data_IF_823853407110
#
_entry.id   IF_823853407110
#
_cell.length_a   1.000
_cell.length_b   1.000
_cell.length_c   1.000
_cell.angle_alpha   90.00
_cell.angle_beta   90.00
_cell.angle_gamma   90.00
#
_symmetry.space_group_name_H-M   'P 1'
#
loop_
_entity.id
_entity.type
_entity.pdbx_description
1 polymer ?
#
# COMPACT_ATOMS: atom_id res chain seq x y z
N UNK A 1 7.92 -12.41 -1.06
CA UNK A 1 8.29 -11.61 -1.83
C UNK A 1 9.85 -11.03 -1.15
N UNK A 2 9.71 -10.25 0.28
CA UNK A 2 11.55 -10.35 0.82
C UNK A 2 11.94 -11.28 1.27
N UNK A 3 11.68 -12.74 1.81
CA UNK A 3 11.90 -14.08 2.41
C UNK A 3 12.69 -14.55 1.30
N UNK A 4 12.35 -14.15 -0.20
CA UNK A 4 12.61 -14.97 -1.05
C UNK A 4 13.89 -13.71 -1.60
N UNK A 5 15.03 -12.86 -1.37
CA UNK A 5 15.24 -12.18 -1.69
C UNK A 5 16.98 -12.35 -0.89
N UNK A 6 16.85 -13.76 -0.37
CA UNK A 6 18.27 -13.78 1.09
C UNK A 6 19.00 -12.83 1.28
N UNK A 7 17.61 -11.83 1.91
CA UNK A 7 18.04 -10.46 2.69
C UNK A 7 18.05 -11.37 4.49
N UNK A 8 19.21 -10.95 5.02
CA UNK A 8 19.16 -11.03 6.10
C UNK A 8 18.20 -10.85 6.89
N UNK A 9 17.50 -11.51 7.88
CA UNK A 9 15.91 -11.53 8.61
C UNK A 9 16.34 -10.74 9.23
N UNK A 10 17.19 -9.67 9.36
CA UNK A 10 17.60 -8.59 10.48
C UNK A 10 17.15 -7.33 10.28
N UNK A 11 17.99 -7.36 8.72
CA UNK A 11 17.24 -6.18 7.65
C UNK A 11 15.86 -6.28 7.63
N UNK A 12 15.13 -6.91 7.45
CA UNK A 12 13.80 -7.11 7.03
C UNK A 12 12.99 -6.83 8.00
N UNK A 13 13.30 -6.63 9.37
CA UNK A 13 12.46 -6.43 10.56
C UNK A 13 12.83 -5.04 10.80
N UNK A 14 13.99 -4.42 10.89
CA UNK A 14 14.27 -2.83 10.29
C UNK A 14 13.36 -2.00 9.46
N UNK A 15 13.37 -2.92 8.19
CA UNK A 15 12.53 -2.14 7.22
C UNK A 15 10.99 -2.14 7.40
N UNK A 16 10.61 -3.01 8.07
CA UNK A 16 8.81 -3.09 8.92
C UNK A 16 8.89 -2.31 9.80
N UNK A 17 9.80 -1.87 10.90
CA UNK A 17 9.50 -1.06 12.01
C UNK A 17 9.46 0.33 11.03
N UNK A 18 10.41 0.57 10.57
CA UNK A 18 10.67 1.73 9.61
C UNK A 18 9.42 2.21 9.18
N UNK A 19 8.79 1.10 8.30
CA UNK A 19 7.40 1.67 7.57
C UNK A 19 6.43 1.83 8.85
N UNK A 20 6.31 1.34 9.49
CA UNK A 20 5.64 1.29 10.69
C UNK A 20 5.37 2.69 11.28
N UNK A 21 7.11 3.65 11.59
CA UNK A 21 7.29 4.65 11.65
C UNK A 21 7.19 5.93 11.23
N UNK A 22 7.48 5.70 9.73
CA UNK A 22 7.11 6.55 8.64
C UNK A 22 5.25 6.50 8.74
N UNK A 23 4.71 5.55 8.67
CA UNK A 23 3.35 5.72 8.82
C UNK A 23 2.56 6.49 9.60
N UNK A 24 3.09 6.51 11.12
CA UNK A 24 3.05 7.49 12.12
C UNK A 24 3.01 8.78 11.67
N UNK A 25 4.29 9.11 11.17
CA UNK A 25 4.75 10.35 11.08
C UNK A 25 3.81 10.58 10.32
N UNK A 26 3.59 10.51 8.80
CA UNK A 26 2.46 11.17 8.01
C UNK A 26 1.25 11.00 8.25
N UNK A 27 0.68 10.32 9.33
CA UNK A 27 -0.68 10.36 9.72
C UNK A 27 -0.97 11.51 10.29
N UNK A 28 0.44 11.85 11.72
CA UNK A 28 0.33 12.93 11.93
C UNK A 28 0.47 14.11 11.62
N UNK A 29 1.46 14.21 10.10
CA UNK A 29 1.65 15.51 9.39
C UNK A 29 0.11 15.39 8.68
N UNK A 30 -0.76 14.08 7.93
CA UNK A 30 -1.71 14.00 7.10
C UNK A 30 -2.93 15.40 7.50
N UNK A 31 -2.91 14.90 9.35
CA UNK A 31 -4.39 15.47 10.05
C UNK A 31 -4.27 17.07 9.56
N UNK A 32 -3.53 18.33 9.82
CA UNK A 32 -3.44 19.60 9.28
C UNK A 32 -3.69 19.73 8.00
N UNK A 33 -3.01 18.60 7.00
CA UNK A 33 -3.27 18.95 5.32
C UNK A 33 -4.34 18.54 5.14
N UNK A 34 -5.03 17.58 5.72
CA UNK A 34 -6.45 17.38 5.48
C UNK A 34 -7.61 18.75 6.06
N UNK A 35 -7.39 19.14 7.00
CA UNK A 35 -7.90 20.60 7.07
C UNK A 35 -7.98 21.32 6.18
N UNK A 36 -6.89 21.84 5.74
CA UNK A 36 -6.33 22.90 4.69
C UNK A 36 -6.97 22.23 3.04
N UNK A 37 -6.64 21.23 2.57
CA UNK A 37 -7.07 21.32 1.22
C UNK A 37 -7.79 20.61 0.18
N UNK A 38 -8.95 20.75 1.32
CA UNK A 38 -10.09 20.38 0.45
C UNK A 38 -10.99 18.53 0.46
N UNK A 39 -11.65 18.46 0.83
CA UNK A 39 -12.09 17.34 1.00
C UNK A 39 -12.28 16.50 -0.40
N UNK A 40 -12.17 16.84 -1.84
CA UNK A 40 -12.04 16.19 -3.32
C UNK A 40 -10.69 16.22 -3.52
N UNK A 41 -10.09 17.02 -3.55
CA UNK A 41 -8.42 17.28 -4.10
C UNK A 41 -7.64 16.28 -2.97
N UNK A 42 -8.25 15.92 -1.78
CA UNK A 42 -7.42 14.90 -0.89
C UNK A 42 -7.93 13.75 -0.95
N UNK A 43 -8.53 13.08 -1.84
CA UNK A 43 -8.98 11.68 -2.49
C UNK A 43 -8.67 11.50 -3.51
N UNK A 44 -8.19 12.50 -4.21
CA UNK A 44 -8.30 12.30 -6.02
C UNK A 44 -6.37 11.99 -6.54
N UNK A 45 -5.63 13.14 -5.19
CA UNK A 45 -4.30 13.25 -5.51
C UNK A 45 -3.68 11.72 -4.83
N UNK A 46 -4.16 11.24 -3.36
CA UNK A 46 -3.04 10.16 -2.98
C UNK A 46 -3.78 8.87 -3.86
N UNK A 47 -5.03 9.02 -4.26
CA UNK A 47 -5.08 7.97 -5.10
C UNK A 47 -4.70 7.60 -6.22
N UNK A 48 -4.24 8.89 -6.98
CA UNK A 48 -3.26 9.16 -8.36
C UNK A 48 -2.01 8.79 -8.03
N UNK A 49 -1.26 8.99 -7.04
CA UNK A 49 -0.04 8.76 -6.18
C UNK A 49 0.16 7.25 -5.93
N UNK A 50 -0.61 6.73 -5.38
CA UNK A 50 -0.89 5.35 -5.14
C UNK A 50 -0.87 4.22 -6.41
N UNK A 51 -1.73 5.01 -7.25
CA UNK A 51 -1.87 3.95 -8.83
C UNK A 51 -0.61 3.86 -9.30
N UNK A 52 -0.20 5.44 -9.46
CA UNK A 52 0.81 5.32 -10.09
C UNK A 52 2.52 4.60 -9.64
N UNK A 53 2.52 4.26 -8.32
CA UNK A 53 3.59 4.02 -7.12
C UNK A 53 3.30 2.52 -7.30
N UNK A 54 2.36 1.67 -7.59
CA UNK A 54 1.62 0.20 -7.73
C UNK A 54 2.24 -0.30 -9.06
N UNK A 55 1.74 0.59 -10.13
CA UNK A 55 1.77 0.22 -11.75
C UNK A 55 3.54 0.71 -11.97
N UNK A 56 4.57 1.75 -11.13
CA UNK A 56 5.94 1.50 -11.00
C UNK A 56 6.45 0.01 -10.50
N UNK A 57 5.95 0.15 -9.16
CA UNK A 57 6.38 -1.24 -8.23
C UNK A 57 6.20 -2.80 -9.29
N UNK A 58 5.64 -2.75 -9.74
CA UNK A 58 4.85 -3.98 -10.75
C UNK A 58 6.34 -4.24 -11.97
N UNK A 59 6.45 -2.86 -12.95
CA UNK A 59 7.33 -2.70 -13.86
C UNK A 59 8.69 -3.01 -13.29
N UNK A 60 9.21 -2.36 -12.10
CA UNK A 60 10.44 -2.38 -11.92
C UNK A 60 10.69 -4.09 -10.88
N UNK A 61 9.90 -4.80 -9.93
CA UNK A 61 10.05 -6.15 -9.97
C UNK A 61 9.73 -6.71 -11.32
N UNK A 62 9.02 -6.79 -11.95
CA UNK A 62 9.28 -7.17 -13.73
C UNK A 62 10.68 -7.63 -13.92
N UNK A 63 10.89 -6.02 -14.11
CA UNK A 63 12.77 -6.12 -14.42
C UNK A 63 13.52 -6.90 -13.75
N UNK A 64 13.37 -6.30 -12.63
CA UNK A 64 14.73 -7.76 -11.95
C UNK A 64 14.37 -9.11 -11.38
N UNK A 65 13.40 -9.86 -11.56
CA UNK A 65 13.15 -10.94 -12.51
C UNK A 65 13.27 -11.66 -13.57
N UNK A 66 13.80 -10.25 -14.35
CA UNK A 66 14.83 -11.06 -15.57
C UNK A 66 16.01 -11.21 -15.74
N UNK A 67 16.18 -12.36 -16.62
CA UNK A 67 17.72 -13.16 -16.05
C UNK A 67 18.49 -12.56 -16.74
N UNK A 68 18.66 -11.60 -17.54
CA UNK A 68 19.37 -10.44 -18.55
C UNK A 68 20.14 -9.59 -17.77
N UNK A 69 19.67 -9.34 -16.46
CA UNK A 69 20.33 -8.26 -15.60
C UNK A 69 21.52 -8.45 -14.59
N UNK A 70 22.46 -8.15 -15.19
CA UNK A 70 23.36 -8.43 -14.10
C UNK A 70 23.76 -7.85 -12.45
N UNK A 71 22.69 -6.38 -12.46
CA UNK A 71 23.10 -6.34 -11.29
C UNK A 71 21.47 -5.68 -11.08
N UNK A 72 21.00 -6.69 -9.99
CA UNK A 72 19.67 -6.89 -9.02
C UNK A 72 19.18 -5.57 -8.13
N UNK A 73 20.90 -5.28 -7.31
CA UNK A 73 20.91 -4.35 -6.57
C UNK A 73 20.06 -3.52 -6.28
N UNK A 74 20.35 -2.64 -7.36
CA UNK A 74 19.82 -1.22 -8.01
C UNK A 74 17.61 -1.34 -8.08
N UNK A 75 17.60 -2.37 -8.41
CA UNK A 75 16.17 -2.35 -8.99
C UNK A 75 15.40 -2.99 -7.35
N UNK A 76 16.21 -3.45 -6.75
CA UNK A 76 15.06 -4.09 -5.38
C UNK A 76 15.32 -2.36 -4.38
N UNK A 77 16.19 -1.66 -4.52
CA UNK A 77 16.35 -0.73 -3.52
C UNK A 77 15.59 0.50 -4.46
N UNK A 78 15.21 0.64 -5.53
CA UNK A 78 14.04 1.78 -6.04
C UNK A 78 13.08 0.91 -5.37
N UNK A 79 12.15 -0.34 -5.48
CA UNK A 79 11.29 -1.23 -5.13
C UNK A 79 11.08 -1.08 -3.72
N UNK A 80 12.01 -1.12 -2.97
CA UNK A 80 12.03 -0.85 -1.53
C UNK A 80 11.92 0.96 -1.39
N UNK A 81 11.86 1.52 -1.80
CA UNK A 81 11.58 3.38 -1.70
C UNK A 81 10.62 3.43 -2.17
N UNK A 82 9.61 2.59 -3.36
CA UNK A 82 8.17 2.79 -3.91
C UNK A 82 7.72 2.67 -2.75
N UNK A 83 7.71 1.03 -1.90
CA UNK A 83 6.97 1.13 -0.75
C UNK A 83 7.14 1.63 0.18
N UNK A 84 7.93 2.67 0.93
CA UNK A 84 7.82 3.80 1.81
C UNK A 84 6.94 4.96 0.88
N UNK A 85 7.32 5.57 -0.56
CA UNK A 85 6.28 6.20 -1.31
C UNK A 85 4.93 5.93 -0.82
N UNK A 86 4.41 4.61 -1.40
CA UNK A 86 3.27 4.42 -1.31
C UNK A 86 2.43 4.32 0.44
N UNK A 87 3.13 3.64 1.05
CA UNK A 87 2.88 3.64 2.70
C UNK A 87 2.60 5.35 3.34
N UNK A 88 3.38 6.06 2.51
CA UNK A 88 3.38 7.91 3.18
C UNK A 88 1.95 8.13 2.30
N UNK A 89 1.65 7.74 1.06
CA UNK A 89 0.94 8.55 0.39
C UNK A 89 -0.81 7.62 0.94
N UNK A 90 -0.85 5.85 1.35
CA UNK A 90 -1.46 5.40 1.49
C UNK A 90 -1.94 6.25 3.14
N UNK A 91 -1.01 6.17 4.25
CA UNK A 91 -1.39 7.19 5.18
C UNK A 91 -1.94 8.82 5.13
N UNK A 92 -1.28 9.32 4.38
CA UNK A 92 -1.67 10.62 3.68
C UNK A 92 -3.06 10.91 3.36
N UNK A 93 -3.85 10.02 2.75
CA UNK A 93 -5.46 9.90 2.08
C UNK A 93 -6.29 8.34 2.31
N UNK A 94 -5.71 7.57 1.76
CA UNK A 94 -6.93 6.57 1.81
C UNK A 94 -7.04 5.85 3.72
N UNK A 95 -5.81 6.52 4.13
CA UNK A 95 -6.28 6.36 5.55
C UNK A 95 -7.38 6.50 6.79
N UNK A 96 -7.55 8.07 6.60
CA UNK A 96 -8.44 8.35 7.26
C UNK A 96 -9.50 9.48 6.49
N UNK A 97 -9.64 8.85 5.33
CA UNK A 97 -10.61 9.77 4.54
C UNK A 97 -11.78 8.89 4.45
N UNK A 98 -12.15 7.66 4.30
CA UNK A 98 -13.30 7.10 3.66
C UNK A 98 -14.01 7.06 5.27
N UNK A 99 -13.16 7.22 6.09
CA UNK A 99 -14.26 7.29 7.58
C UNK A 99 -14.75 9.02 7.91
N UNK A 100 -14.03 9.97 7.57
CA UNK A 100 -14.76 10.89 7.18
C UNK A 100 -15.50 11.23 6.41
N UNK A 101 -15.41 10.96 5.61
CA UNK A 101 -16.54 11.20 4.11
C UNK A 101 -17.83 10.24 4.84
N UNK A 102 -17.75 9.14 5.54
CA UNK A 102 -18.98 8.53 6.47
C UNK A 102 -19.68 9.08 7.01
N UNK A 103 -18.60 9.55 8.03
CA UNK A 103 -19.13 10.93 9.08
C UNK A 103 -19.53 11.62 8.45
N UNK A 104 -19.21 12.76 7.63
CA UNK A 104 -20.02 13.85 6.95
C UNK A 104 -21.20 13.98 5.74
N UNK A 105 -21.30 12.36 5.43
CA UNK A 105 -22.42 12.29 4.49
C UNK A 105 -24.03 12.19 5.20
N UNK A 106 -23.41 11.36 6.06
CA UNK A 106 -24.80 10.64 6.94
C UNK A 106 -25.03 11.68 8.08
N UNK A 107 -26.41 11.82 8.16
CA UNK A 107 -27.41 12.48 9.41
C UNK A 107 -27.08 11.71 10.66
N UNK A 108 -27.12 12.33 11.96
CA UNK A 108 -27.04 12.08 13.33
C UNK A 108 -27.99 10.54 13.50
N UNK A 109 -28.75 10.39 13.03
CA UNK A 109 -29.47 9.11 12.83
C UNK A 109 -28.56 8.01 12.68
N UNK A 110 -28.95 7.90 10.90
CA UNK A 110 -28.54 6.72 10.24
C UNK A 110 -26.92 6.55 10.27
N UNK A 111 -26.20 7.53 11.26
CA UNK A 111 -24.56 7.31 11.01
C UNK A 111 -23.90 5.96 11.62
N UNK A 112 -24.67 5.56 12.86
CA UNK A 112 -23.96 4.31 13.39
C UNK A 112 -24.34 3.37 12.57
N UNK A 113 -25.40 2.93 11.83
CA UNK A 113 -25.76 1.98 10.74
C UNK A 113 -24.85 2.03 9.46
N UNK A 114 -24.34 3.25 9.36
CA UNK A 114 -23.77 3.44 7.93
C UNK A 114 -22.16 3.07 8.45
N UNK A 115 -22.10 3.44 9.27
CA UNK A 115 -20.52 3.51 9.47
C UNK A 115 -20.07 1.23 9.97
N UNK A 116 -20.87 1.19 10.51
CA UNK A 116 -20.75 -0.36 10.85
C UNK A 116 -21.00 -1.29 9.37
N UNK A 117 -21.75 -0.64 9.08
CA UNK A 117 -21.38 -1.32 6.87
C UNK A 117 -20.39 -1.06 6.46
N UNK A 118 -19.87 0.19 6.42
CA UNK A 118 -18.89 0.43 6.02
C UNK A 118 -17.44 -0.28 6.29
N UNK A 119 -17.52 0.05 7.54
CA UNK A 119 -16.50 -1.14 8.01
C UNK A 119 -16.17 -2.28 7.98
N UNK A 120 -17.56 -3.08 8.11
CA UNK A 120 -18.23 -4.24 7.91
C UNK A 120 -17.39 -4.49 6.31
N UNK A 121 -17.83 -4.07 5.27
CA UNK A 121 -17.18 -4.18 3.83
C UNK A 121 -15.75 -4.10 3.75
N UNK A 122 -14.93 -3.12 4.77
CA UNK A 122 -14.01 -2.99 4.81
C UNK A 122 -12.84 -4.25 5.35
N UNK A 123 -13.56 -4.57 6.48
CA UNK A 123 -12.90 -6.05 6.93
C UNK A 123 -13.39 -6.90 5.84
N UNK A 124 -14.39 -7.30 5.32
CA UNK A 124 -14.59 -8.53 3.86
C UNK A 124 -13.62 -8.27 2.92
N UNK A 125 -13.64 -6.89 2.51
CA UNK A 125 -12.29 -6.61 1.18
C UNK A 125 -10.67 -7.07 1.88
N UNK A 126 -10.44 -6.57 2.99
CA UNK A 126 -8.84 -7.03 3.78
C UNK A 126 -8.95 -8.37 3.90
N UNK A 127 -10.00 -9.07 4.69
CA UNK A 127 -9.53 -10.94 4.15
C UNK A 127 -9.81 -11.53 3.02
N UNK A 128 -10.06 -10.99 1.81
CA UNK A 128 -10.26 -11.42 0.38
C UNK A 128 -8.89 -11.05 -0.01
N UNK A 129 -8.25 -10.04 0.43
CA UNK A 129 -6.66 -9.61 0.13
C UNK A 129 -5.75 -10.41 0.76
N UNK A 130 -5.73 -10.88 2.06
CA UNK A 130 -4.95 -11.46 2.60
C UNK A 130 -5.28 -13.26 2.38
N UNK A 131 -6.63 -13.47 1.51
CA UNK A 131 -6.65 -14.83 1.32
C UNK A 131 -6.22 -15.32 0.54
N UNK A 132 -6.51 -14.06 -0.52
CA UNK A 132 -6.12 -14.20 -1.57
C UNK A 132 -4.16 -14.51 -2.01
N UNK A 133 -3.54 -13.58 -1.14
CA UNK A 133 -2.35 -13.29 -1.30
C UNK A 133 -1.26 -14.48 -1.46
N UNK A 134 -1.60 -15.66 -0.61
CA UNK A 134 -0.30 -16.91 -0.85
C UNK A 134 -0.82 -17.14 -2.03
N UNK A 135 -2.23 -17.40 -2.46
CA UNK A 135 -2.70 -18.33 -3.91
C UNK A 135 -1.79 -17.54 -4.65
N UNK A 136 -1.66 -16.01 -5.03
CA UNK A 136 -1.00 -15.16 -5.82
C UNK A 136 0.41 -15.05 -5.72
N UNK A 137 1.36 -15.15 -4.77
CA UNK A 137 2.44 -15.11 -4.29
C UNK A 137 3.13 -16.62 -5.11
N UNK A 138 1.99 -17.76 -4.74
CA UNK A 138 2.67 -19.27 -5.58
C UNK A 138 2.16 -19.27 -6.82
N UNK A 139 1.41 -18.36 -7.84
CA UNK A 139 1.53 -18.63 -9.06
C UNK A 139 2.77 -17.44 -9.80
N UNK A 140 2.94 -16.69 -8.56
CA UNK A 140 4.10 -15.48 -9.51
C UNK A 140 5.39 -16.05 -9.31
N UNK A 141 5.40 -17.25 -8.26
CA UNK A 141 6.56 -18.15 -7.81
C UNK A 141 6.70 -19.40 -9.19
N UNK A 142 5.53 -19.65 -9.52
CA UNK A 142 5.37 -20.87 -10.38
C UNK A 142 4.82 -20.11 -11.60
N UNK A 143 4.47 -19.49 -12.16
CA UNK A 143 5.35 -18.79 -13.54
C UNK A 143 6.42 -18.99 -13.52
N UNK A 144 7.08 -19.68 -14.62
CA UNK A 144 8.78 -20.36 -14.70
C UNK A 144 8.80 -19.01 -15.51
N UNK A 145 10.15 -18.63 -15.37
CA UNK A 145 10.59 -17.82 -16.39
C UNK A 145 10.09 -18.75 -17.53
N UNK A 146 9.68 -17.60 -18.47
CA UNK A 146 9.21 -17.73 -19.81
C UNK A 146 10.16 -18.78 -19.94
N UNK A 147 10.36 -19.80 -20.70
CA UNK A 147 11.17 -20.72 -21.60
C UNK A 147 12.01 -20.61 -21.80
N UNK A 148 12.88 -21.86 -21.25
CA UNK A 148 14.56 -22.76 -21.74
C UNK A 148 15.25 -23.08 -20.54
#
# INVERSE_FOLDING_TARGET
MLKGANVSSDMLEYFVVGLGLLNVICTIVALPLLEKAGRRTLLLWPTLVLALTLLLLVIFVNIANNDGVVNKMPFILVSAVLVFIYVAAFAMGLGPMPALIVAEIFRQGPRAAAYSLSQSIQWACNLIVVASFPSLNVSLFLLPSGSK
#
